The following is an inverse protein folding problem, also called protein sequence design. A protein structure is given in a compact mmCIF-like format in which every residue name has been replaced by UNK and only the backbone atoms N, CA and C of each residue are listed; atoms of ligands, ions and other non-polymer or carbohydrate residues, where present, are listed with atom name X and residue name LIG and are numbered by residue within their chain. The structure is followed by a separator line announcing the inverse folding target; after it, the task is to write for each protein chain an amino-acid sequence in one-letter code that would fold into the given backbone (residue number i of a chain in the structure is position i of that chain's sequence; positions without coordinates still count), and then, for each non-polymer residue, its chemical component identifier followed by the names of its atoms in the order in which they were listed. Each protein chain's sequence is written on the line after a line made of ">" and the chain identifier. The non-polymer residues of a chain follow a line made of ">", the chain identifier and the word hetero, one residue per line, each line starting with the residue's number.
data_IF_688216791692
#
_entry.id   IF_688216791692
#
_cell.length_a   1.000
_cell.length_b   1.000
_cell.length_c   1.000
_cell.angle_alpha   90.00
_cell.angle_beta   90.00
_cell.angle_gamma   90.00
#
_symmetry.space_group_name_H-M   'P 1'
#
loop_
_entity.id
_entity.type
_entity.pdbx_description
1 polymer ?
#
# COMPACT_ATOMS: atom_id res chain seq x y z
N UNK A 1 -23.18 -2.86 -13.46
CA UNK A 1 -21.81 -2.29 -13.81
C UNK A 1 -20.79 -2.66 -13.43
N UNK A 2 -20.17 -2.91 -12.26
CA UNK A 2 -18.62 -3.40 -12.29
C UNK A 2 -18.50 -5.16 -12.20
N UNK A 3 -19.62 -5.65 -12.19
CA UNK A 3 -20.40 -7.10 -11.87
C UNK A 3 -19.58 -7.61 -14.02
N UNK A 4 -20.60 -6.87 -14.62
CA UNK A 4 -20.49 -6.54 -15.94
C UNK A 4 -18.82 -6.50 -16.62
N UNK A 5 -18.10 -5.63 -16.44
CA UNK A 5 -16.82 -5.24 -16.43
C UNK A 5 -16.01 -6.62 -15.91
N UNK A 6 -16.18 -6.55 -14.53
CA UNK A 6 -15.09 -7.86 -13.65
C UNK A 6 -15.72 -9.21 -15.48
N UNK A 7 -16.75 -9.42 -15.77
CA UNK A 7 -17.22 -10.84 -16.77
C UNK A 7 -16.47 -10.34 -18.01
N UNK A 8 -16.75 -9.07 -18.28
CA UNK A 8 -15.75 -8.80 -19.75
C UNK A 8 -14.55 -9.30 -19.47
N UNK A 9 -13.72 -8.82 -18.60
CA UNK A 9 -12.12 -9.42 -18.19
C UNK A 9 -12.02 -10.54 -18.00
N UNK A 10 -12.78 -11.59 -17.99
CA UNK A 10 -12.84 -12.85 -17.24
C UNK A 10 -12.77 -13.53 -18.71
N UNK A 11 -13.18 -13.23 -20.17
CA UNK A 11 -13.30 -13.91 -21.09
C UNK A 11 -11.71 -14.68 -21.30
N UNK A 12 -12.04 -15.58 -22.01
CA UNK A 12 -10.90 -16.78 -22.70
C UNK A 12 -10.39 -15.81 -23.53
N UNK A 13 -10.93 -14.51 -24.42
CA UNK A 13 -10.15 -14.18 -25.65
C UNK A 13 -9.78 -13.02 -25.04
N UNK A 14 -9.67 -12.51 -23.63
CA UNK A 14 -9.35 -11.33 -23.18
C UNK A 14 -7.45 -11.69 -22.70
N UNK A 15 -6.89 -10.89 -22.76
CA UNK A 15 -5.57 -11.07 -22.41
C UNK A 15 -5.00 -11.39 -21.19
N UNK A 16 -4.08 -11.79 -20.88
CA UNK A 16 -3.89 -12.49 -19.36
C UNK A 16 -3.95 -11.86 -18.47
N UNK A 17 -3.61 -10.19 -18.61
CA UNK A 17 -3.37 -9.27 -17.65
C UNK A 17 -5.05 -8.83 -17.37
N UNK A 18 -6.02 -9.05 -18.11
CA UNK A 18 -7.47 -8.53 -17.68
C UNK A 18 -7.90 -9.92 -17.11
N UNK A 19 -7.44 -11.23 -17.25
CA UNK A 19 -7.86 -12.13 -16.74
C UNK A 19 -7.46 -12.30 -15.66
N UNK A 20 -6.14 -11.38 -14.99
CA UNK A 20 -5.97 -11.68 -13.94
C UNK A 20 -6.54 -10.29 -13.09
N UNK A 21 -6.87 -9.11 -13.64
CA UNK A 21 -7.53 -8.21 -13.19
C UNK A 21 -9.01 -8.11 -12.99
N UNK A 22 -9.69 -9.02 -13.32
CA UNK A 22 -10.80 -9.90 -13.03
C UNK A 22 -10.35 -10.73 -11.78
N UNK A 23 -9.64 -11.08 -11.68
CA UNK A 23 -9.55 -12.44 -10.36
C UNK A 23 -9.62 -11.23 -8.96
N UNK A 24 -8.03 -10.58 -9.31
CA UNK A 24 -8.32 -9.61 -8.68
C UNK A 24 -9.73 -8.85 -7.80
N UNK A 25 -10.24 -7.85 -8.89
CA UNK A 25 -11.96 -7.27 -8.61
C UNK A 25 -12.78 -8.18 -8.13
N UNK A 26 -12.67 -9.36 -8.72
CA UNK A 26 -13.78 -10.11 -7.69
C UNK A 26 -13.10 -10.83 -6.12
N UNK A 27 -11.92 -10.65 -6.15
CA UNK A 27 -11.19 -10.78 -4.46
C UNK A 27 -11.47 -9.71 -4.10
N UNK A 28 -11.63 -8.57 -4.29
CA UNK A 28 -11.65 -7.28 -3.85
C UNK A 28 -12.76 -6.68 -3.53
N UNK A 29 -14.01 -7.65 -4.44
CA UNK A 29 -15.38 -7.18 -5.13
C UNK A 29 -16.10 -6.41 -3.68
N UNK A 30 -16.52 -6.87 -2.07
CA UNK A 30 -17.14 -6.24 -1.32
C UNK A 30 -16.19 -5.57 -0.77
N UNK A 31 -15.48 -5.32 -0.93
CA UNK A 31 -14.07 -3.96 -0.09
C UNK A 31 -14.42 -2.72 -1.02
N UNK A 32 -14.90 -3.06 -2.51
CA UNK A 32 -14.69 -2.10 -3.59
C UNK A 32 -15.94 -1.26 -3.72
N UNK A 33 -17.54 -2.18 -3.57
CA UNK A 33 -18.09 -1.88 -3.16
C UNK A 33 -18.85 -1.46 -1.79
N UNK A 34 -18.04 -1.61 -0.48
CA UNK A 34 -18.15 -0.88 0.66
C UNK A 34 -18.09 0.37 0.63
N UNK A 35 -17.01 0.91 -0.23
CA UNK A 35 -17.04 2.54 -0.64
C UNK A 35 -18.03 3.83 -0.71
N UNK A 36 -19.23 2.92 -1.06
CA UNK A 36 -20.24 3.92 -1.28
C UNK A 36 -20.91 4.37 -0.48
N UNK A 37 -20.89 3.38 0.76
CA UNK A 37 -21.05 3.48 2.44
C UNK A 37 -20.66 3.91 3.36
N UNK A 38 -19.04 3.33 3.35
CA UNK A 38 -18.13 4.36 3.99
C UNK A 38 -17.15 5.40 3.62
N UNK A 39 -17.49 5.38 2.55
CA UNK A 39 -16.28 6.28 1.73
C UNK A 39 -14.90 6.69 2.27
N UNK A 40 -14.81 5.61 2.82
CA UNK A 40 -12.69 5.32 3.56
C UNK A 40 -11.99 4.72 2.00
N UNK A 41 -11.13 5.94 1.93
CA UNK A 41 -10.39 6.10 0.96
C UNK A 41 -8.88 5.26 1.31
N UNK A 42 -8.07 4.96 0.03
CA UNK A 42 -6.84 4.79 0.18
C UNK A 42 -5.48 5.65 1.05
N UNK A 43 -6.81 6.98 0.54
CA UNK A 43 -5.65 8.31 0.56
C UNK A 43 -4.53 8.46 1.74
N UNK A 44 -4.91 7.94 2.88
CA UNK A 44 -3.72 7.86 4.08
C UNK A 44 -2.82 7.04 4.36
N UNK A 45 -3.05 5.46 3.63
CA UNK A 45 -1.98 4.42 3.50
C UNK A 45 -1.42 5.13 2.23
N UNK A 46 -2.29 5.09 1.39
CA UNK A 46 -1.23 5.62 -0.05
C UNK A 46 0.26 7.16 0.43
N UNK A 47 0.14 7.80 0.89
CA UNK A 47 0.32 9.10 1.79
C UNK A 47 1.36 8.59 2.91
N UNK A 48 1.31 7.54 3.59
CA UNK A 48 2.06 6.69 4.23
C UNK A 48 3.11 6.21 3.58
N UNK A 49 2.87 5.54 2.03
CA UNK A 49 4.09 4.50 1.35
C UNK A 49 4.65 5.34 0.54
N UNK A 50 4.07 6.71 -0.18
CA UNK A 50 4.79 7.52 -0.40
C UNK A 50 5.87 8.64 0.31
N UNK A 51 5.89 8.88 1.69
CA UNK A 51 6.58 9.14 2.70
C UNK A 51 7.68 8.10 2.63
N UNK A 52 7.58 6.88 2.83
CA UNK A 52 8.16 5.42 3.40
C UNK A 52 9.07 5.76 1.65
N UNK A 53 8.56 5.45 0.62
CA UNK A 53 9.25 5.58 -0.62
C UNK A 53 10.33 6.57 -0.79
N UNK A 54 9.98 8.19 -0.11
CA UNK A 54 10.59 9.30 -0.07
C UNK A 54 11.77 9.43 0.82
N UNK A 55 11.69 8.63 1.89
CA UNK A 55 12.97 7.81 2.85
C UNK A 55 13.90 7.03 2.07
N UNK A 56 13.32 5.84 1.71
CA UNK A 56 14.20 4.97 0.96
C UNK A 56 14.78 5.80 -0.43
N UNK A 57 14.38 7.05 -0.90
CA UNK A 57 14.55 7.19 -2.01
C UNK A 57 16.21 7.99 -2.20
N UNK A 58 15.58 9.15 -0.70
CA UNK A 58 16.69 9.93 -0.18
C UNK A 58 18.26 9.38 0.60
N UNK A 59 18.15 8.09 0.95
CA UNK A 59 18.70 6.79 1.17
C UNK A 59 19.29 6.25 0.36
N UNK A 60 19.08 6.15 -1.03
CA UNK A 60 19.63 5.59 -1.72
C UNK A 60 20.02 4.46 -1.45
N UNK A 61 18.68 3.90 -0.96
CA UNK A 61 18.00 2.38 -0.29
C UNK A 61 18.61 2.28 0.94
N UNK A 62 17.97 1.40 1.86
CA UNK A 62 18.78 0.77 3.06
C UNK A 62 18.78 -1.21 3.11
N UNK A 63 20.20 -1.18 3.56
CA UNK A 63 20.51 -2.55 3.13
C UNK A 63 19.94 -3.33 5.15
N UNK A 64 19.81 -2.17 6.00
CA UNK A 64 19.64 -2.60 7.29
C UNK A 64 18.22 -2.25 7.58
N UNK A 65 16.77 -3.00 7.90
CA UNK A 65 15.32 -2.66 7.77
C UNK A 65 15.90 -1.78 9.70
N UNK A 66 16.16 -1.94 9.87
CA UNK A 66 15.94 -1.11 11.42
C UNK A 66 16.83 0.23 11.43
N UNK A 67 17.60 0.82 10.05
CA UNK A 67 17.81 2.00 10.11
C UNK A 67 16.59 2.63 9.08
N UNK A 68 16.04 1.76 8.20
CA UNK A 68 14.62 2.32 7.80
C UNK A 68 13.76 2.85 8.40
N UNK A 69 13.39 2.10 9.60
CA UNK A 69 12.39 2.07 9.96
C UNK A 69 12.65 3.25 11.39
N UNK A 70 13.89 3.84 11.87
CA UNK A 70 14.28 4.44 12.85
C UNK A 70 13.81 5.94 11.31
N UNK A 71 14.95 6.02 10.51
CA UNK A 71 14.74 7.47 9.74
C UNK A 71 13.03 7.49 9.07
N UNK A 72 12.00 6.48 9.28
CA UNK A 72 10.96 6.38 8.53
C UNK A 72 10.12 7.07 9.52
N UNK A 73 10.12 6.87 11.11
CA UNK A 73 9.61 7.40 12.42
C UNK A 73 9.89 8.56 12.41
N UNK A 74 11.15 8.95 11.98
CA UNK A 74 11.67 10.38 12.18
C UNK A 74 11.00 11.31 11.86
N UNK A 75 10.66 10.92 10.47
CA UNK A 75 10.79 11.80 9.12
C UNK A 75 8.96 11.21 9.15
N UNK A 76 8.53 10.81 9.87
CA UNK A 76 6.48 10.61 10.27
C UNK A 76 6.41 11.87 11.09
N UNK A 77 7.14 12.81 11.85
CA UNK A 77 7.08 13.88 12.37
C UNK A 77 6.60 13.71 13.98
N UNK A 78 6.37 12.76 14.15
CA UNK A 78 6.07 12.01 15.60
C UNK A 78 6.70 11.05 16.06
N UNK A 79 7.97 10.84 15.96
CA UNK A 79 8.90 9.14 16.67
C UNK A 79 8.29 9.37 18.14
N UNK A 80 7.40 8.08 18.26
CA UNK A 80 7.65 7.60 20.41
C UNK A 80 9.33 7.73 20.52
N UNK A 81 9.91 9.18 21.03
CA UNK A 81 11.35 8.47 21.51
C UNK A 81 11.48 6.63 22.65
N UNK A 82 10.75 6.91 22.95
CA UNK A 82 10.49 5.48 24.11
C UNK A 82 10.48 4.40 23.16
N UNK A 83 10.09 4.14 21.99
CA UNK A 83 10.23 2.85 21.18
C UNK A 83 11.83 3.08 20.57
N UNK A 84 12.01 4.06 20.56
CA UNK A 84 13.78 4.96 19.67
C UNK A 84 15.11 4.15 20.94
N UNK A 85 14.78 4.51 21.92
CA UNK A 85 15.78 4.24 22.88
C UNK A 85 16.24 2.54 23.27
N UNK A 86 15.20 1.81 22.57
CA UNK A 86 15.70 0.38 22.59
C UNK A 86 16.38 -0.34 21.50
N UNK A 87 16.49 0.79 20.69
CA UNK A 87 17.10 1.13 18.70
C UNK A 87 18.52 1.08 18.88
N UNK A 88 19.70 0.55 19.95
CA UNK A 88 21.23 1.30 19.69
C UNK A 88 21.19 0.87 18.46
N UNK A 89 22.03 1.96 17.95
CA UNK A 89 22.42 1.79 16.92
C UNK A 89 24.04 1.00 17.11
N UNK A 90 24.31 -0.35 17.10
CA UNK A 90 25.76 -0.75 16.85
C UNK A 90 26.17 -0.78 15.92
#
# INVERSE_FOLDING_TARGET
>A
MLRDIIDQCAKKSSPPELRTLSRTLRNWFDQITAWHQARVSNGPTEGMNNLLKRVKRVAFGFTNFENFRIRALLYAGKPNFRLLDSIVVR
#
